data_IF_092861194867
#
_entry.id   IF_092861194867
#
_cell.length_a   1.000
_cell.length_b   1.000
_cell.length_c   1.000
_cell.angle_alpha   90.00
_cell.angle_beta   90.00
_cell.angle_gamma   90.00
#
_symmetry.space_group_name_H-M   'P 1'
#
loop_
_entity.id
_entity.type
_entity.pdbx_description
1 polymer ?
#
# COMPACT_ATOMS: atom_id res chain seq x y z
N UNK A 1 -37.33 28.89 15.99
CA UNK A 1 -37.27 30.32 15.45
C UNK A 1 -36.20 29.86 14.59
N UNK A 2 -37.04 29.68 13.35
CA UNK A 2 -35.91 30.45 12.47
C UNK A 2 -35.69 32.08 11.82
N UNK A 3 -34.71 32.43 11.54
CA UNK A 3 -34.45 32.41 9.78
C UNK A 3 -33.10 32.53 9.04
N UNK A 4 -33.11 32.42 8.15
CA UNK A 4 -32.17 33.13 6.85
C UNK A 4 -31.18 32.70 6.62
N UNK A 5 -30.46 31.92 5.25
CA UNK A 5 -30.36 32.52 4.22
C UNK A 5 -28.70 32.85 3.96
N UNK A 6 -28.30 32.79 3.25
CA UNK A 6 -26.19 33.07 2.27
C UNK A 6 -26.42 34.62 2.23
N UNK A 7 -25.41 35.38 1.48
CA UNK A 7 -24.51 34.61 0.20
C UNK A 7 -23.02 34.65 0.24
N UNK A 8 -22.71 33.84 -0.96
CA UNK A 8 -21.32 34.28 -1.37
C UNK A 8 -20.32 35.29 -1.53
N UNK A 9 -18.85 35.18 -1.83
CA UNK A 9 -18.14 36.10 -2.43
C UNK A 9 -16.91 35.10 -2.86
N UNK A 10 -16.66 35.19 -4.58
CA UNK A 10 -15.61 34.66 -5.26
C UNK A 10 -14.79 35.71 -4.92
N UNK A 11 -13.06 35.11 -4.78
CA UNK A 11 -12.16 36.10 -5.11
C UNK A 11 -11.35 35.57 -5.56
N UNK A 12 -11.05 35.34 -6.91
CA UNK A 12 -9.83 35.05 -7.92
C UNK A 12 -8.87 36.17 -6.96
N UNK A 13 -7.55 35.66 -6.91
CA UNK A 13 -6.11 36.32 -7.69
C UNK A 13 -5.29 35.89 -8.42
N UNK A 14 -5.65 36.44 -9.54
CA UNK A 14 -4.45 36.54 -10.53
C UNK A 14 -3.55 37.21 -10.40
N UNK A 15 -2.06 36.25 -10.52
CA UNK A 15 -0.59 36.78 -10.27
C UNK A 15 -0.13 37.18 -11.84
N UNK A 16 -0.69 38.52 -12.25
CA UNK A 16 0.32 38.69 -13.52
C UNK A 16 2.25 39.44 -12.82
N UNK A 17 2.74 38.59 -13.55
CA UNK A 17 4.66 38.99 -13.86
C UNK A 17 4.76 39.75 -14.99
N UNK A 18 5.07 40.83 -14.75
CA UNK A 18 5.69 41.87 -15.21
C UNK A 18 6.93 41.62 -16.22
N UNK A 19 6.34 41.48 -17.83
CA UNK A 19 7.24 42.34 -18.18
C UNK A 19 8.68 43.02 -17.92
N UNK A 20 10.17 42.30 -18.65
CA UNK A 20 11.05 42.39 -18.21
C UNK A 20 11.51 42.64 -20.45
N UNK A 21 11.24 43.90 -20.81
CA UNK A 21 12.04 44.47 -22.22
C UNK A 21 12.97 45.40 -22.28
N UNK A 22 14.23 44.67 -22.35
CA UNK A 22 15.60 44.94 -22.93
C UNK A 22 15.83 45.17 -24.62
N UNK A 23 15.91 46.04 -25.32
CA UNK A 23 16.45 46.39 -26.65
C UNK A 23 17.25 45.98 -27.11
N UNK A 24 17.46 45.95 -28.41
CA UNK A 24 18.51 45.55 -29.01
C UNK A 24 17.75 45.86 -30.61
N UNK A 25 18.57 46.87 -31.13
CA UNK A 25 19.08 47.90 -32.39
C UNK A 25 18.73 47.13 -33.55
N UNK A 26 17.83 47.75 -34.91
CA UNK A 26 18.08 47.41 -36.22
C UNK A 26 19.12 47.15 -37.03
N UNK A 27 19.63 46.37 -37.28
CA UNK A 27 20.65 46.38 -38.70
C UNK A 27 20.13 45.35 -40.00
N UNK A 28 19.51 46.02 -41.20
CA UNK A 28 19.77 45.23 -42.27
C UNK A 28 20.45 44.63 -43.39
N UNK A 29 20.60 43.23 -43.17
CA UNK A 29 21.76 42.62 -43.84
C UNK A 29 20.90 41.60 -44.76
N UNK A 30 20.93 42.04 -45.87
CA UNK A 30 20.44 40.66 -47.01
C UNK A 30 20.59 39.16 -47.10
N UNK A 31 19.73 38.60 -46.94
CA UNK A 31 19.45 36.99 -47.81
C UNK A 31 21.44 36.00 -47.55
N UNK A 32 21.11 34.99 -46.75
CA UNK A 32 21.21 33.51 -47.92
C UNK A 32 20.51 32.84 -47.03
N UNK A 33 19.67 31.48 -47.99
CA UNK A 33 19.57 30.17 -47.52
C UNK A 33 20.18 29.04 -47.54
N UNK A 34 20.47 28.78 -46.36
CA UNK A 34 21.08 27.22 -45.81
C UNK A 34 20.33 26.73 -45.25
N UNK A 35 19.82 25.59 -45.82
CA UNK A 35 18.71 24.60 -45.35
C UNK A 35 20.17 23.72 -44.61
N UNK A 36 19.69 23.63 -42.73
CA UNK A 36 20.47 22.91 -42.55
C UNK A 36 18.76 21.94 -41.78
N UNK A 37 18.48 20.71 -42.59
CA UNK A 37 17.71 19.48 -42.31
C UNK A 37 18.32 18.95 -41.13
N UNK A 38 18.06 19.56 -39.81
CA UNK A 38 18.34 18.26 -38.85
C UNK A 38 17.52 17.55 -38.53
N UNK A 39 17.69 16.38 -39.01
CA UNK A 39 17.09 15.10 -38.67
C UNK A 39 17.59 14.81 -37.30
N UNK A 40 16.71 15.64 -36.04
CA UNK A 40 16.73 14.68 -34.68
C UNK A 40 15.89 13.36 -34.93
N UNK A 41 17.28 12.43 -35.02
CA UNK A 41 16.60 10.84 -34.35
C UNK A 41 16.08 11.40 -33.02
N UNK A 42 15.26 11.45 -32.78
CA UNK A 42 14.74 10.81 -31.35
C UNK A 42 14.23 9.73 -31.25
N UNK A 43 15.64 9.40 -30.37
CA UNK A 43 15.68 7.88 -29.86
C UNK A 43 14.74 7.29 -29.19
N UNK A 44 13.48 7.17 -29.01
CA UNK A 44 13.11 6.18 -28.43
C UNK A 44 13.23 5.49 -26.88
N UNK A 45 13.62 6.92 -25.84
CA UNK A 45 14.04 6.74 -24.90
C UNK A 45 12.93 5.51 -23.85
N UNK A 46 13.09 4.12 -24.41
CA UNK A 46 12.51 3.08 -23.86
C UNK A 46 13.14 3.08 -22.19
N UNK A 47 12.61 4.19 -21.78
CA UNK A 47 12.33 3.83 -20.44
C UNK A 47 11.78 2.35 -20.00
N UNK A 48 12.82 1.57 -20.12
CA UNK A 48 11.92 0.27 -18.85
C UNK A 48 11.07 1.04 -17.73
N UNK A 49 9.57 0.78 -17.47
CA UNK A 49 8.81 0.76 -17.08
C UNK A 49 9.35 -0.04 -15.97
N UNK A 50 9.42 -0.20 -15.09
CA UNK A 50 9.80 -1.10 -13.92
C UNK A 50 7.80 -1.45 -13.83
N UNK A 51 7.63 -2.51 -14.76
CA UNK A 51 6.69 -3.61 -14.41
C UNK A 51 6.30 -3.50 -13.07
N UNK A 52 5.46 -3.35 -12.44
CA UNK A 52 5.56 -3.19 -10.96
C UNK A 52 6.04 -4.53 -10.57
N UNK A 53 6.93 -5.18 -10.31
CA UNK A 53 6.99 -6.65 -9.53
C UNK A 53 5.53 -7.41 -8.80
N UNK A 54 5.44 -8.19 -9.70
CA UNK A 54 4.86 -8.90 -8.53
C UNK A 54 5.47 -8.88 -7.07
N UNK A 55 4.19 -9.25 -5.90
CA UNK A 55 5.35 -9.35 -4.68
C UNK A 55 5.64 -10.50 -4.75
N UNK A 56 6.68 -11.14 -4.86
CA UNK A 56 7.36 -13.01 -4.19
C UNK A 56 5.81 -13.21 -3.33
N UNK A 57 5.86 -14.44 -3.23
CA UNK A 57 4.81 -15.65 -2.70
C UNK A 57 6.11 -17.25 -2.30
N UNK A 58 5.66 -17.15 -1.23
CA UNK A 58 7.13 -17.97 -0.61
C UNK A 58 6.52 -19.30 -0.97
N UNK A 59 7.51 -20.30 -1.30
CA UNK A 59 7.15 -21.62 -1.58
C UNK A 59 5.63 -22.52 -0.72
N UNK A 60 6.38 -22.44 0.58
CA UNK A 60 5.14 -22.47 1.54
C UNK A 60 3.65 -21.90 1.54
N UNK A 61 3.49 -21.04 0.87
CA UNK A 61 2.14 -20.35 0.78
C UNK A 61 1.22 -21.36 0.05
N UNK A 62 -0.13 -21.70 0.24
CA UNK A 62 -1.04 -22.77 0.60
C UNK A 62 -1.90 -22.17 -1.10
N UNK A 63 -2.42 -23.16 -1.55
CA UNK A 63 -3.30 -23.06 -3.16
C UNK A 63 -4.17 -21.76 -2.46
N UNK A 64 -4.77 -21.00 -1.85
CA UNK A 64 -5.86 -20.12 -1.91
C UNK A 64 -4.68 -18.73 -1.54
N UNK A 65 -3.80 -18.91 -0.72
CA UNK A 65 -2.64 -17.36 -0.84
C UNK A 65 -2.47 -17.07 -2.66
N UNK A 66 -2.04 -18.16 -3.09
CA UNK A 66 -1.59 -18.10 -4.20
C UNK A 66 -2.59 -18.12 -5.43
N UNK A 67 -3.69 -17.97 -5.03
CA UNK A 67 -4.96 -17.90 -5.71
C UNK A 67 -5.54 -16.48 -5.29
N UNK A 68 -5.24 -16.07 -4.16
CA UNK A 68 -5.68 -14.46 -3.93
C UNK A 68 -4.31 -13.74 -4.62
N UNK A 69 -3.20 -14.08 -4.56
CA UNK A 69 -2.58 -13.02 -5.22
C UNK A 69 -2.34 -13.16 -6.66
N UNK A 70 -2.92 -14.11 -7.47
CA UNK A 70 -2.82 -14.26 -8.70
C UNK A 70 -4.10 -13.32 -9.56
N UNK A 71 -5.02 -13.20 -8.01
CA UNK A 71 -6.42 -12.48 -8.64
C UNK A 71 -6.36 -11.22 -8.07
N UNK A 72 -5.45 -10.57 -7.36
CA UNK A 72 -5.43 -9.33 -6.58
C UNK A 72 -3.82 -8.74 -6.49
N UNK A 73 -2.82 -8.59 -7.74
CA UNK A 73 -1.77 -8.79 -7.60
C UNK A 73 -1.35 -7.27 -6.82
N UNK A 74 -1.90 -6.03 -7.21
CA UNK A 74 -1.88 -4.96 -6.91
C UNK A 74 -2.44 -4.82 -5.54
N UNK A 75 -3.14 -5.24 -4.58
CA UNK A 75 -3.26 -5.17 -3.13
C UNK A 75 -2.50 -6.10 -2.36
N UNK A 76 -1.62 -7.01 -3.23
CA UNK A 76 -0.60 -7.96 -2.71
C UNK A 76 0.33 -6.94 -2.61
N UNK A 77 0.88 -6.59 -3.85
CA UNK A 77 2.31 -5.39 -3.66
C UNK A 77 1.93 -4.32 -2.77
N UNK A 78 0.98 -3.31 -3.01
CA UNK A 78 0.58 -2.78 -2.40
C UNK A 78 0.91 -2.95 -0.38
N UNK A 79 0.49 -4.01 -0.26
CA UNK A 79 0.70 -4.70 1.45
C UNK A 79 2.30 -5.12 1.42
N UNK A 80 3.46 -5.15 0.12
CA UNK A 80 4.63 -5.89 0.60
C UNK A 80 5.56 -4.64 -0.11
N UNK A 81 4.96 -3.57 -0.19
CA UNK A 81 5.98 -2.35 -0.48
C UNK A 81 5.36 -1.38 1.27
N UNK A 82 4.51 -1.51 1.98
CA UNK A 82 4.48 -1.23 3.38
C UNK A 82 5.28 -2.21 4.03
N UNK A 83 5.05 -3.15 4.14
CA UNK A 83 6.31 -4.00 4.48
C UNK A 83 7.68 -3.91 4.66
N UNK A 84 8.15 -3.11 3.28
CA UNK A 84 9.02 -3.21 3.14
C UNK A 84 10.09 -4.09 2.15
N UNK A 85 11.27 -3.88 2.03
CA UNK A 85 12.41 -4.68 1.56
C UNK A 85 12.77 -6.07 1.64
N UNK A 86 12.59 -7.09 1.04
CA UNK A 86 12.84 -8.34 1.42
C UNK A 86 11.79 -9.33 2.03
N UNK A 87 10.87 -7.98 2.43
CA UNK A 87 9.16 -9.14 2.66
C UNK A 87 8.54 -9.87 1.61
N UNK A 88 9.08 -11.39 2.01
CA UNK A 88 8.01 -11.69 0.61
C UNK A 88 6.53 -12.48 1.24
N UNK A 89 5.49 -12.51 0.36
CA UNK A 89 4.35 -12.72 0.84
C UNK A 89 3.78 -14.39 1.31
N UNK A 90 3.85 -14.84 2.59
CA UNK A 90 3.35 -16.04 3.23
C UNK A 90 2.16 -16.41 3.10
N UNK A 91 0.92 -15.44 3.71
CA UNK A 91 -0.49 -15.79 3.92
C UNK A 91 -1.27 -14.75 3.36
N UNK A 92 -2.07 -15.31 2.67
CA UNK A 92 -3.19 -14.15 2.24
C UNK A 92 -4.50 -14.75 2.82
N UNK A 93 -5.31 -13.93 3.78
CA UNK A 93 -6.71 -14.56 4.04
C UNK A 93 -7.58 -13.80 3.81
N UNK A 94 -8.75 -14.42 3.25
CA UNK A 94 -10.13 -13.41 3.12
C UNK A 94 -10.50 -13.32 4.23
N UNK A 95 -11.12 -12.81 5.05
CA UNK A 95 -11.83 -13.00 6.20
C UNK A 95 -13.26 -11.86 6.24
N UNK A 96 -14.55 -12.57 6.68
CA UNK A 96 -14.24 -12.81 7.91
C UNK A 96 -14.04 -14.83 7.07
N UNK A 97 -14.56 -15.03 5.80
CA UNK A 97 -14.23 -16.19 5.36
C UNK A 97 -13.93 -16.05 3.92
N UNK A 98 -13.76 -17.38 2.98
CA UNK A 98 -13.30 -17.32 1.83
C UNK A 98 -14.08 -16.62 0.80
N UNK A 99 -15.24 -16.60 1.00
CA UNK A 99 -16.32 -16.52 0.07
C UNK A 99 -16.92 -14.60 0.55
N UNK A 100 -16.66 -14.67 2.14
CA UNK A 100 -17.10 -13.18 2.32
C UNK A 100 -15.75 -12.68 2.71
N UNK A 101 -15.06 -11.61 1.54
CA UNK A 101 -13.85 -10.82 1.70
C UNK A 101 -14.23 -9.07 2.01
N UNK A 102 -14.34 -8.81 3.79
CA UNK A 102 -14.72 -8.14 3.87
C UNK A 102 -13.18 -7.06 4.70
N UNK A 103 -12.20 -8.19 4.81
CA UNK A 103 -10.95 -7.46 5.05
C UNK A 103 -9.96 -8.14 4.30
N UNK A 104 -8.71 -8.58 4.10
CA UNK A 104 -7.63 -9.12 3.83
C UNK A 104 -6.53 -9.03 4.68
N UNK A 105 -6.44 -10.57 5.22
CA UNK A 105 -5.22 -10.17 5.94
C UNK A 105 -4.04 -10.75 5.35
N UNK A 106 -3.23 -9.98 5.00
CA UNK A 106 -1.81 -10.45 4.45
C UNK A 106 -0.85 -10.77 5.97
N UNK A 107 -0.06 -11.51 5.30
CA UNK A 107 1.49 -12.22 6.12
C UNK A 107 2.57 -11.99 5.60
N UNK A 108 3.67 -10.99 5.86
CA UNK A 108 4.92 -11.54 5.12
C UNK A 108 6.41 -11.58 5.70
N UNK A 109 6.79 -12.34 5.51
CA UNK A 109 8.37 -12.41 6.51
C UNK A 109 9.70 -12.06 5.49
N UNK A 110 10.32 -12.13 6.09
CA UNK A 110 12.07 -12.84 5.65
C UNK A 110 12.23 -13.97 5.78
N UNK A 111 12.49 -14.78 4.43
CA UNK A 111 13.14 -16.38 4.84
C UNK A 111 14.35 -15.98 5.18
N UNK A 112 14.98 -16.62 6.65
CA UNK A 112 16.20 -16.58 6.81
C UNK A 112 16.93 -18.27 6.40
N UNK A 113 16.37 -19.38 6.19
CA UNK A 113 16.80 -20.49 5.88
C UNK A 113 17.09 -21.01 7.27
N UNK A 114 16.98 -20.42 8.33
CA UNK A 114 16.85 -21.21 10.08
C UNK A 114 15.96 -21.31 10.06
N UNK A 115 15.29 -21.09 12.01
CA UNK A 115 14.48 -21.45 12.47
C UNK A 115 12.74 -20.43 11.89
N UNK A 116 12.01 -21.12 11.70
CA UNK A 116 11.09 -20.44 11.16
C UNK A 116 10.58 -19.24 12.02
N UNK A 117 10.71 -19.90 13.28
CA UNK A 117 10.05 -18.80 14.23
C UNK A 117 10.95 -17.60 14.80
N UNK A 118 12.48 -17.56 14.18
CA UNK A 118 12.97 -16.48 13.96
C UNK A 118 12.78 -15.78 12.80
N UNK A 119 12.31 -15.61 12.14
CA UNK A 119 11.69 -14.95 11.22
C UNK A 119 11.03 -13.79 11.19
N UNK A 120 11.82 -12.94 10.53
CA UNK A 120 11.12 -11.25 10.91
C UNK A 120 9.88 -11.58 10.29
N UNK A 121 8.37 -11.35 10.66
CA UNK A 121 7.42 -10.57 10.16
C UNK A 121 6.62 -9.59 10.29
N UNK A 122 6.03 -9.05 8.96
CA UNK A 122 5.21 -8.14 9.08
C UNK A 122 3.26 -8.68 8.46
N UNK A 123 2.51 -8.10 9.11
CA UNK A 123 1.33 -8.31 9.55
C UNK A 123 0.45 -6.73 8.81
N UNK A 124 -0.51 -6.49 7.67
CA UNK A 124 -1.62 -5.50 7.18
C UNK A 124 -2.45 -6.72 6.97
N UNK A 125 -3.88 -5.67 7.44
CA UNK A 125 -5.48 -5.81 7.39
C UNK A 125 -5.73 -4.84 6.49
N UNK A 126 -6.12 -5.27 4.99
CA UNK A 126 -6.52 -4.42 4.57
C UNK A 126 -8.11 -4.52 4.77
N UNK A 127 -8.55 -3.27 4.39
CA UNK A 127 -10.08 -3.15 4.82
C UNK A 127 -10.57 -2.98 3.32
N UNK A 128 -11.71 -4.38 2.66
CA UNK A 128 -12.57 -4.56 1.59
C UNK A 128 -13.26 -3.75 1.55
N UNK A 129 -14.09 -2.59 2.83
CA UNK A 129 -15.50 -2.42 2.36
C UNK A 129 -15.33 -0.55 1.89
N UNK A 130 -14.98 -0.38 1.84
CA UNK A 130 -14.37 1.50 0.84
C UNK A 130 -15.14 1.98 2.01
N UNK A 131 -15.31 1.67 3.34
CA UNK A 131 -15.87 2.75 4.32
C UNK A 131 -15.02 2.66 5.83
N UNK A 132 -14.96 3.67 6.29
CA UNK A 132 -13.83 3.65 7.50
C UNK A 132 -14.40 2.72 8.81
N UNK A 133 -13.60 1.88 8.87
CA UNK A 133 -14.02 0.77 10.24
C UNK A 133 -13.15 1.14 11.18
N UNK A 134 -13.39 0.69 12.54
CA UNK A 134 -12.48 0.76 13.62
C UNK A 134 -11.82 -1.41 13.06
N UNK A 135 -10.35 -0.98 13.41
CA UNK A 135 -9.84 -2.18 13.22
C UNK A 135 -8.34 -2.18 14.27
N UNK A 136 -8.20 -3.47 14.18
CA UNK A 136 -7.13 -3.90 15.51
C UNK A 136 -6.55 -4.75 15.09
N UNK A 137 -5.26 -4.79 14.34
CA UNK A 137 -3.84 -5.87 14.25
C UNK A 137 -3.00 -6.52 15.05
N UNK A 138 -3.04 -7.33 15.29
CA UNK A 138 -1.65 -7.89 16.13
C UNK A 138 -0.99 -8.53 16.35
N UNK A 139 0.14 -8.41 16.16
CA UNK A 139 0.96 -9.68 15.73
C UNK A 139 1.75 -10.18 17.01
N UNK A 140 1.47 -11.25 17.59
CA UNK A 140 2.39 -12.25 18.46
C UNK A 140 3.24 -13.12 18.14
N UNK A 141 4.60 -12.95 18.92
CA UNK A 141 5.72 -13.95 18.41
C UNK A 141 4.77 -15.89 19.23
N UNK A 142 5.80 -16.90 18.84
CA UNK A 142 5.94 -17.62 19.36
C UNK A 142 7.00 -18.09 20.92
N UNK A 143 7.66 -16.83 20.67
CA UNK A 143 8.57 -16.77 21.61
C UNK A 143 8.15 -15.72 22.92
N UNK A 144 7.42 -15.99 23.49
CA UNK A 144 7.30 -15.38 24.88
C UNK A 144 7.64 -14.75 25.77
N UNK A 145 9.00 -14.08 25.63
CA UNK A 145 9.88 -13.21 25.48
C UNK A 145 9.36 -12.19 24.61
N UNK A 146 9.22 -12.39 23.67
CA UNK A 146 9.36 -11.04 22.87
C UNK A 146 7.79 -10.77 22.94
N UNK A 147 6.67 -11.39 23.51
CA UNK A 147 5.19 -10.47 23.75
C UNK A 147 4.71 -10.29 22.28
N UNK A 148 3.83 -8.73 21.87
CA UNK A 148 3.16 -8.76 20.85
C UNK A 148 2.50 -7.34 20.93
N UNK A 149 2.58 -7.27 19.10
CA UNK A 149 2.96 -5.62 18.90
C UNK A 149 1.53 -5.26 18.39
N UNK A 150 0.80 -4.32 18.62
CA UNK A 150 -0.34 -3.69 17.82
C UNK A 150 -0.37 -2.52 17.34
N UNK A 151 -1.58 -2.92 16.00
CA UNK A 151 -2.20 -1.22 15.80
C UNK A 151 -3.85 -1.23 15.83
N UNK A 152 -4.45 -0.37 15.81
CA UNK A 152 -5.70 -0.21 16.12
C UNK A 152 -6.09 1.54 15.88
N UNK A 153 -7.11 1.68 15.60
CA UNK A 153 -7.55 2.86 14.99
C UNK A 153 -8.71 2.49 14.06
N UNK A 154 -9.34 4.14 13.47
CA UNK A 154 -9.74 4.24 12.71
C UNK A 154 -9.47 4.29 11.07
N UNK A 155 -9.61 3.32 10.24
CA UNK A 155 -8.91 2.93 8.82
C UNK A 155 -9.77 2.87 7.70
N UNK A 156 -9.48 3.47 6.73
CA UNK A 156 -10.26 3.64 5.31
C UNK A 156 -9.34 2.84 4.80
N UNK A 157 -8.43 1.95 4.65
CA UNK A 157 -7.48 1.41 3.65
C UNK A 157 -7.15 0.00 4.23
N UNK A 158 -6.36 0.56 5.14
CA UNK A 158 -5.81 -1.01 6.15
C UNK A 158 -5.36 -0.70 7.43
N UNK A 159 -5.19 -1.36 8.52
CA UNK A 159 -4.32 -1.47 9.83
C UNK A 159 -2.96 -2.39 9.24
N UNK A 160 -2.19 -1.91 9.95
CA UNK A 160 -0.22 -2.14 10.28
C UNK A 160 -0.02 -1.19 9.36
N UNK A 161 1.60 -0.81 9.00
CA UNK A 161 1.76 -2.61 9.84
C UNK A 161 2.28 -2.44 10.65
N UNK A 162 2.24 -4.32 11.28
CA UNK A 162 2.82 -4.69 12.36
C UNK A 162 4.15 -5.89 12.22
N UNK A 163 4.97 -5.14 12.65
CA UNK A 163 6.15 -5.94 12.72
C UNK A 163 6.68 -6.21 13.80
N UNK A 164 7.62 -7.42 13.71
CA UNK A 164 7.91 -8.63 14.80
C UNK A 164 9.43 -9.06 13.99
N UNK A 165 10.39 -8.79 15.22
CA UNK A 165 11.84 -9.24 14.49
C UNK A 165 11.81 -10.88 14.22
N UNK A 166 10.39 -11.51 15.53
CA UNK A 166 10.74 -12.98 15.35
C UNK A 166 9.18 -13.54 15.26
N UNK A 167 8.70 -13.15 13.95
CA UNK A 167 7.07 -13.60 14.25
C UNK A 167 6.74 -14.35 13.82
N UNK A 168 7.73 -15.29 13.43
CA UNK A 168 7.40 -16.70 12.34
C UNK A 168 6.52 -17.63 13.32
N UNK A 169 5.67 -18.75 12.89
CA UNK A 169 5.12 -19.07 13.88
C UNK A 169 4.64 -18.44 14.90
N UNK A 170 4.33 -17.73 14.53
CA UNK A 170 2.95 -16.69 15.62
C UNK A 170 1.82 -16.69 14.95
N UNK A 171 1.31 -15.71 16.19
CA UNK A 171 -0.46 -15.59 15.69
C UNK A 171 -0.65 -14.27 15.57
N UNK A 172 -1.59 -14.15 13.96
CA UNK A 172 -2.49 -12.76 14.11
C UNK A 172 -3.10 -12.51 14.36
N UNK A 173 -3.51 -11.46 14.92
CA UNK A 173 -5.50 -11.61 15.83
C UNK A 173 -6.02 -10.43 14.62
N UNK A 174 -6.84 -10.64 13.62
CA UNK A 174 -7.42 -9.15 13.10
C UNK A 174 -9.00 -8.91 13.24
N UNK A 175 -9.46 -7.62 13.25
CA UNK A 175 -10.51 -7.22 14.40
C UNK A 175 -10.96 -5.60 13.43
N UNK A 176 -12.25 -6.18 13.01
CA UNK A 176 -12.84 -5.07 12.15
C UNK A 176 -14.35 -5.06 12.68
N UNK A 177 -14.67 -3.89 13.25
CA UNK A 177 -15.77 -2.96 13.64
C UNK A 177 -16.39 -1.62 13.37
N UNK A 178 -17.78 -1.43 13.03
CA UNK A 178 -18.06 0.02 13.12
C UNK A 178 -17.41 0.85 14.00
N UNK A 179 -17.19 0.54 15.78
CA UNK A 179 -16.84 1.36 16.36
C UNK A 179 -15.89 0.24 17.27
N UNK A 180 -14.99 0.86 18.15
CA UNK A 180 -14.52 0.25 19.14
C UNK A 180 -15.47 -0.69 20.19
N UNK A 181 -16.35 0.16 20.75
CA UNK A 181 -17.63 0.25 21.56
C UNK A 181 -18.51 -0.95 20.89
N UNK A 182 -18.82 -1.22 19.77
CA UNK A 182 -19.44 -2.44 19.39
C UNK A 182 -19.55 -3.83 19.91
N UNK A 183 -20.59 -4.17 19.92
CA UNK A 183 -20.69 -5.76 20.75
C UNK A 183 -20.72 -6.53 19.24
N UNK A 184 -21.05 -6.56 18.47
CA UNK A 184 -20.85 -7.18 17.16
C UNK A 184 -19.27 -6.87 16.33
N UNK A 185 -18.73 -7.84 15.92
CA UNK A 185 -17.69 -7.77 15.09
C UNK A 185 -17.95 -7.75 13.49
N UNK A 186 -17.33 -7.08 12.53
CA UNK A 186 -17.75 -7.07 11.42
C UNK A 186 -16.28 -8.40 10.90
N UNK A 187 -15.31 -8.76 11.32
CA UNK A 187 -14.00 -9.65 11.52
C UNK A 187 -13.53 -9.45 12.86
N UNK A 188 -13.57 -10.96 13.34
CA UNK A 188 -12.72 -11.84 14.49
C UNK A 188 -12.29 -12.79 13.91
N UNK A 189 -10.90 -12.57 13.71
CA UNK A 189 -9.77 -13.68 12.88
C UNK A 189 -9.09 -14.29 13.60
N UNK A 190 -8.51 -15.02 14.44
CA UNK A 190 -6.79 -15.40 14.54
C UNK A 190 -6.47 -16.17 13.53
N UNK A 191 -4.99 -16.46 12.90
CA UNK A 191 -4.94 -17.14 12.22
C UNK A 191 -3.07 -17.12 12.17
N UNK A 192 -2.78 -17.69 11.94
CA UNK A 192 -0.67 -18.29 12.21
C UNK A 192 -0.20 -17.27 11.13
N UNK A 193 0.88 -16.38 11.80
CA UNK A 193 1.29 -15.64 11.32
C UNK A 193 2.23 -15.94 10.25
N UNK A 194 3.09 -17.13 10.18
CA UNK A 194 3.69 -17.34 8.82
C UNK A 194 3.08 -19.03 8.69
N UNK A 195 3.36 -20.14 7.72
CA UNK A 195 3.19 -21.28 7.43
C UNK A 195 4.57 -22.30 8.13
N UNK A 196 4.05 -22.94 9.30
CA UNK A 196 5.05 -23.61 10.19
C UNK A 196 5.31 -25.20 9.86
N UNK A 197 5.91 -26.14 8.95
CA UNK A 197 5.64 -27.07 9.11
C UNK A 197 7.42 -27.77 9.21
#
# INVERSE_FOLDING_TARGET
MSPAAAPSRTRSTETAIAMGIRGIRPSRFLIALASIAALGVAAPQAHADPSPRAAEVTAGANAETRALAAAHPREVRAAAVVCGEGYVLDNGYRLPTNEQRLATLFTYRIPTGGNPNDEPTCAIMDNNLSVRKWMKLKLCSNWIADGCAEDSGYFTQYAGPVYRARGGCGKVYAIMKDTPNSSGAIVDAIRPATVCD
#
